data_IF_217428969539
#
_entry.id   IF_217428969539
#
_cell.length_a   1.000
_cell.length_b   1.000
_cell.length_c   1.000
_cell.angle_alpha   90.00
_cell.angle_beta   90.00
_cell.angle_gamma   90.00
#
_symmetry.space_group_name_H-M   'P 1'
#
loop_
_entity.id
_entity.type
_entity.pdbx_description
1 polymer ?
#
# COMPACT_ATOMS: atom_id res chain seq x y z
N UNK A 1 30.55 -1.08 11.69
CA UNK A 1 29.63 -0.84 10.99
C UNK A 1 28.75 -1.30 10.59
N UNK A 2 27.85 -2.84 10.67
CA UNK A 2 27.42 -3.46 10.21
C UNK A 2 25.91 -2.50 9.41
N UNK A 3 26.48 -2.88 8.19
CA UNK A 3 24.85 -2.43 7.40
C UNK A 3 24.35 -3.66 7.23
N UNK A 4 23.11 -4.30 8.09
CA UNK A 4 22.39 -5.29 8.18
C UNK A 4 21.54 -4.42 6.56
N UNK A 5 21.77 -5.19 5.59
CA UNK A 5 21.33 -5.41 4.55
C UNK A 5 19.89 -5.99 4.82
N UNK A 6 18.52 -5.11 4.68
CA UNK A 6 17.28 -5.88 5.21
C UNK A 6 17.23 -6.25 3.67
N UNK A 7 17.37 -7.79 3.80
CA UNK A 7 16.87 -8.48 2.76
C UNK A 7 15.47 -8.66 2.74
N UNK A 8 14.97 -7.67 2.36
CA UNK A 8 13.64 -8.40 2.22
C UNK A 8 13.26 -9.87 1.55
N UNK A 9 13.65 -10.61 2.08
CA UNK A 9 13.31 -11.90 1.61
C UNK A 9 11.66 -11.83 1.24
N UNK A 10 11.39 -12.18 -0.18
CA UNK A 10 10.20 -12.26 -0.78
C UNK A 10 9.48 -13.45 -0.16
N UNK A 11 8.92 -13.50 0.85
CA UNK A 11 7.79 -14.25 1.21
C UNK A 11 7.28 -15.10 0.42
N UNK A 12 7.68 -16.29 0.28
CA UNK A 12 6.56 -16.82 -0.22
C UNK A 12 5.16 -16.50 0.01
N UNK A 13 4.17 -16.16 -1.85
CA UNK A 13 2.78 -15.82 -1.21
C UNK A 13 2.04 -17.00 -0.70
N UNK A 14 2.57 -18.62 -0.71
CA UNK A 14 2.62 -19.61 -0.46
C UNK A 14 2.08 -19.85 1.28
N UNK A 15 2.34 -18.91 2.19
CA UNK A 15 1.78 -19.06 3.83
C UNK A 15 1.10 -17.70 4.29
N UNK A 16 0.34 -18.27 3.76
CA UNK A 16 -0.81 -17.04 4.17
C UNK A 16 -0.37 -16.76 5.86
N UNK A 17 0.33 -15.82 6.36
CA UNK A 17 0.75 -15.06 7.46
C UNK A 17 -1.18 -14.86 8.16
N UNK A 18 -0.88 -16.15 8.95
CA UNK A 18 -1.96 -16.39 10.07
C UNK A 18 -1.56 -15.33 11.03
N UNK A 19 -2.29 -14.19 10.72
CA UNK A 19 -2.22 -12.95 11.53
C UNK A 19 -3.79 -13.00 12.59
N UNK A 20 -3.08 -13.12 13.96
CA UNK A 20 -4.28 -12.72 14.80
C UNK A 20 -5.50 -11.62 14.73
N UNK A 21 -6.67 -11.78 14.50
CA UNK A 21 -7.94 -10.72 14.39
C UNK A 21 -7.23 -9.35 15.16
N UNK A 22 -6.94 -9.07 16.08
CA UNK A 22 -5.92 -7.82 16.23
C UNK A 22 -5.02 -7.62 15.18
N UNK A 23 -4.10 -7.95 14.78
CA UNK A 23 -3.37 -7.89 13.84
C UNK A 23 -3.39 -7.65 12.35
N UNK A 24 -4.86 -8.17 11.98
CA UNK A 24 -5.75 -7.77 10.95
C UNK A 24 -5.92 -6.42 10.94
N UNK A 25 -7.20 -6.49 12.19
CA UNK A 25 -7.43 -5.11 12.36
C UNK A 25 -6.52 -3.80 12.28
N UNK A 26 -4.93 -3.90 12.59
CA UNK A 26 -4.12 -3.44 13.04
C UNK A 26 -3.72 -2.72 11.63
N UNK A 27 -3.51 -4.24 10.43
CA UNK A 27 -3.10 -3.87 8.87
C UNK A 27 -3.92 -3.47 8.45
N UNK A 28 -5.24 -3.43 8.33
CA UNK A 28 -6.71 -3.30 7.81
C UNK A 28 -6.78 -1.39 7.87
N UNK A 29 -6.22 -1.25 9.26
CA UNK A 29 -6.39 0.52 9.67
C UNK A 29 -5.51 1.41 9.08
N UNK A 30 -3.66 0.12 9.00
CA UNK A 30 -2.24 0.84 8.32
C UNK A 30 -2.70 1.00 7.24
N UNK A 31 -3.20 0.24 6.05
CA UNK A 31 -3.80 0.08 4.79
C UNK A 31 -4.53 1.44 4.61
N UNK A 32 -5.49 1.52 5.72
CA UNK A 32 -6.83 2.24 5.41
C UNK A 32 -5.80 3.88 4.83
N UNK A 33 -4.96 3.68 5.85
CA UNK A 33 -4.27 5.14 6.39
C UNK A 33 -3.28 5.87 5.25
N UNK A 34 -2.58 4.56 4.72
CA UNK A 34 -1.74 4.39 3.46
C UNK A 34 -2.63 5.01 2.74
N UNK A 35 -3.38 4.12 1.92
CA UNK A 35 -4.21 4.47 1.16
C UNK A 35 -4.74 5.76 0.52
N UNK A 36 -5.67 6.38 1.68
CA UNK A 36 -6.03 8.07 1.75
C UNK A 36 -4.29 9.03 2.02
N UNK A 37 -3.43 8.37 2.53
CA UNK A 37 -2.34 9.43 2.46
C UNK A 37 -1.24 9.23 0.66
N UNK A 38 -1.61 8.23 0.06
CA UNK A 38 -1.45 8.11 -1.43
C UNK A 38 -2.26 8.84 -2.22
N UNK A 39 -3.08 8.54 -2.31
CA UNK A 39 -4.40 9.25 -2.90
C UNK A 39 -4.30 10.27 -3.19
N UNK A 40 -4.34 11.13 -1.74
CA UNK A 40 -3.70 12.40 -1.76
C UNK A 40 -2.66 13.32 -2.29
N UNK A 41 -1.58 12.21 -2.29
CA UNK A 41 -0.44 12.59 -2.91
C UNK A 41 -0.11 12.34 -4.40
N UNK A 42 -1.45 11.24 -4.89
CA UNK A 42 -1.48 11.47 -6.26
C UNK A 42 -2.07 12.85 -6.72
N UNK A 43 -3.27 12.93 -5.78
CA UNK A 43 -4.31 14.42 -6.33
C UNK A 43 -3.30 15.64 -6.50
N UNK A 44 -2.23 15.87 -5.45
CA UNK A 44 -1.15 16.88 -5.19
C UNK A 44 -0.27 16.51 -6.48
N UNK A 45 0.21 15.77 -7.31
CA UNK A 45 0.88 15.54 -7.95
C UNK A 45 0.75 15.62 -9.36
N UNK A 46 -0.55 15.51 -9.65
CA UNK A 46 -1.24 15.74 -10.73
C UNK A 46 -1.63 17.27 -10.96
N UNK A 47 -2.31 17.48 -9.79
CA UNK A 47 -2.36 19.13 -9.92
C UNK A 47 -1.22 19.97 -10.14
N UNK A 48 0.38 19.59 -9.69
CA UNK A 48 1.56 20.31 -9.82
C UNK A 48 1.98 19.89 -11.47
N UNK A 49 1.42 18.57 -11.91
CA UNK A 49 2.01 18.30 -13.55
C UNK A 49 0.79 19.36 -14.65
N UNK A 50 0.05 18.88 -14.15
CA UNK A 50 -1.04 20.13 -15.08
C UNK A 50 -0.86 21.26 -14.88
N UNK A 51 -0.02 22.25 -13.81
CA UNK A 51 -0.30 23.88 -13.52
C UNK A 51 1.35 23.74 -14.40
N UNK A 52 2.46 22.68 -15.03
CA UNK A 52 3.48 22.73 -15.59
C UNK A 52 3.64 22.30 -16.82
N UNK A 53 2.17 21.44 -17.60
CA UNK A 53 2.54 21.23 -18.85
C UNK A 53 2.68 19.75 -18.71
N UNK A 54 3.09 19.04 -17.87
CA UNK A 54 3.55 18.05 -17.76
C UNK A 54 2.49 16.81 -17.46
N UNK A 55 3.21 15.08 -18.21
CA UNK A 55 2.00 14.23 -17.69
C UNK A 55 1.61 14.15 -16.24
N UNK A 56 0.05 13.51 -16.47
CA UNK A 56 0.26 13.18 -14.97
C UNK A 56 0.67 11.85 -14.61
N UNK A 57 0.90 11.57 -13.35
CA UNK A 57 1.12 10.33 -12.62
C UNK A 57 0.37 9.06 -12.76
N UNK A 58 0.53 8.13 -12.46
CA UNK A 58 -0.66 7.28 -13.00
C UNK A 58 -1.01 6.82 -11.48
N UNK A 59 -1.93 6.41 -11.35
CA UNK A 59 -2.67 5.50 -9.69
C UNK A 59 -1.44 4.02 -9.65
N UNK A 60 -0.47 3.69 -10.55
CA UNK A 60 0.54 2.55 -10.20
C UNK A 60 1.80 3.33 -9.63
N UNK A 61 2.08 4.89 -10.25
CA UNK A 61 2.97 5.68 -9.69
C UNK A 61 3.11 5.65 -7.82
N UNK A 62 1.70 5.50 -7.32
CA UNK A 62 1.34 5.44 -6.16
C UNK A 62 1.19 4.12 -5.40
N UNK A 63 1.31 3.35 -6.12
CA UNK A 63 0.89 2.01 -5.65
C UNK A 63 -0.59 1.59 -4.81
N UNK A 64 -1.50 2.45 -5.34
CA UNK A 64 -2.98 2.28 -5.27
C UNK A 64 -3.38 1.11 -5.38
N UNK A 65 -3.43 0.46 -6.67
CA UNK A 65 -4.18 -1.04 -6.55
C UNK A 65 -3.50 -2.10 -5.99
N UNK A 66 -1.87 -2.14 -5.39
CA UNK A 66 -1.08 -2.76 -4.29
C UNK A 66 -2.07 -2.93 -3.07
N UNK A 67 -2.22 -1.58 -2.62
CA UNK A 67 -2.83 -1.40 -1.10
C UNK A 67 -4.73 -1.84 -1.39
N UNK A 68 -5.11 -1.40 -2.35
CA UNK A 68 -6.88 -2.29 -2.68
C UNK A 68 -6.23 -3.95 -2.52
N UNK A 69 -5.30 -3.98 -3.08
CA UNK A 69 -5.64 -5.63 -3.61
C UNK A 69 -4.91 -6.39 -2.35
N UNK A 70 -4.33 -5.59 -1.67
CA UNK A 70 -3.65 -6.65 0.17
C UNK A 70 -4.99 -6.40 1.05
N UNK A 71 -5.62 -5.12 0.99
CA UNK A 71 -6.80 -4.79 1.62
C UNK A 71 -8.03 -5.85 1.51
N UNK A 72 -8.55 -6.20 0.14
CA UNK A 72 -9.11 -7.44 -0.37
C UNK A 72 -8.74 -8.25 0.55
N UNK A 73 -7.50 -8.87 0.26
CA UNK A 73 -6.69 -10.33 0.92
C UNK A 73 -7.07 -10.20 2.50
N UNK A 74 -7.40 -9.08 3.39
CA UNK A 74 -7.22 -9.04 4.83
C UNK A 74 -9.00 -9.06 5.31
N UNK A 75 -9.72 -8.60 3.97
CA UNK A 75 -11.27 -8.15 4.51
C UNK A 75 -12.23 -9.50 4.55
N UNK A 76 -11.74 -11.00 3.53
CA UNK A 76 -11.90 -11.45 3.70
C UNK A 76 -12.91 -12.99 4.61
N UNK A 77 -12.87 -12.48 5.74
CA UNK A 77 -12.69 -13.26 7.11
C UNK A 77 -13.66 -12.75 7.72
N UNK A 78 -14.56 -11.69 7.55
CA UNK A 78 -15.17 -11.20 8.48
C UNK A 78 -16.94 -11.42 8.24
N UNK A 79 -16.98 -12.58 7.43
CA UNK A 79 -18.40 -13.33 8.13
C UNK A 79 -18.56 -14.27 9.41
#
# INVERSE_FOLDING_TARGET
MDTEAFELAVVDAGQAFQLSALQRGLLWEALSLLIDTRARALELATEVCRRRGNAAPDVHDFQLPAIIALQRQFSGQHD
#
